data_IF_138159033756
#
_entry.id   IF_138159033756
#
_cell.length_a   1.000
_cell.length_b   1.000
_cell.length_c   1.000
_cell.angle_alpha   90.00
_cell.angle_beta   90.00
_cell.angle_gamma   90.00
#
_symmetry.space_group_name_H-M   'P 1'
#
loop_
_entity.id
_entity.type
_entity.pdbx_description
1 polymer ?
#
# COMPACT_ATOMS: atom_id res chain seq x y z
N UNK A 1 5.30 2.05 -25.85
CA UNK A 1 4.17 1.98 -26.96
C UNK A 1 2.50 2.07 -26.09
N UNK A 2 1.79 2.55 -26.48
CA UNK A 2 0.27 2.73 -25.98
C UNK A 2 -0.52 1.69 -26.71
N UNK A 3 -0.89 0.02 -26.44
CA UNK A 3 -1.65 -0.56 -27.31
C UNK A 3 -3.49 -0.22 -26.86
N UNK A 4 -4.32 -0.41 -27.67
CA UNK A 4 -5.70 0.01 -28.00
C UNK A 4 -6.24 -1.25 -27.22
N UNK A 5 -7.38 -1.29 -26.21
CA UNK A 5 -7.98 -2.46 -25.81
C UNK A 5 -9.56 -2.10 -25.87
N UNK A 6 -10.37 -2.94 -26.30
CA UNK A 6 -11.60 -2.58 -26.13
C UNK A 6 -11.89 -3.39 -24.93
N UNK A 7 -12.93 -3.00 -23.97
CA UNK A 7 -13.29 -3.57 -22.57
C UNK A 7 -15.34 -3.00 -22.77
N UNK A 8 -15.57 -3.98 -22.37
CA UNK A 8 -16.88 -4.11 -22.22
C UNK A 8 -17.74 -4.01 -20.59
N UNK A 9 -18.11 -3.07 -19.81
CA UNK A 9 -18.42 -3.07 -18.99
C UNK A 9 -20.34 -3.32 -18.77
N UNK A 10 -20.90 -3.68 -17.72
CA UNK A 10 -22.33 -3.71 -16.97
C UNK A 10 -22.16 -2.31 -17.23
N UNK A 11 -23.51 -1.77 -17.39
CA UNK A 11 -24.06 -0.30 -17.02
C UNK A 11 -24.14 0.47 -16.40
N UNK A 12 -24.29 -0.44 -14.98
CA UNK A 12 -24.15 0.47 -13.72
C UNK A 12 -22.86 0.24 -13.28
N UNK A 13 -21.82 -1.01 -13.45
CA UNK A 13 -20.48 -0.87 -13.25
C UNK A 13 -19.47 0.34 -14.15
N UNK A 14 -20.33 0.63 -15.08
CA UNK A 14 -19.17 1.64 -16.18
C UNK A 14 -19.83 2.99 -15.56
N UNK A 15 -21.43 3.35 -14.91
CA UNK A 15 -21.58 4.15 -14.50
C UNK A 15 -20.80 4.66 -12.94
N UNK A 16 -20.55 3.51 -12.41
CA UNK A 16 -19.75 3.56 -11.21
C UNK A 16 -18.35 4.14 -11.32
N UNK A 17 -17.57 3.41 -12.18
CA UNK A 17 -16.52 4.07 -12.70
C UNK A 17 -16.40 4.90 -13.04
N UNK A 18 -16.92 5.74 -13.79
CA UNK A 18 -17.14 7.17 -14.34
C UNK A 18 -17.05 7.87 -13.37
N UNK A 19 -17.92 7.70 -12.16
CA UNK A 19 -18.15 8.41 -11.20
C UNK A 19 -17.08 8.51 -10.10
N UNK A 20 -16.77 7.62 -9.85
CA UNK A 20 -15.11 7.35 -9.54
C UNK A 20 -13.99 7.56 -10.18
N UNK A 21 -13.81 7.54 -11.78
CA UNK A 21 -12.72 9.05 -12.00
C UNK A 21 -13.24 10.12 -11.85
N UNK A 22 -14.44 10.94 -12.26
CA UNK A 22 -14.82 11.89 -11.87
C UNK A 22 -14.27 12.64 -10.42
N UNK A 23 -15.01 11.84 -9.37
CA UNK A 23 -14.37 11.93 -8.03
C UNK A 23 -12.96 11.94 -8.01
N UNK A 24 -12.03 11.95 -8.85
CA UNK A 24 -10.29 11.76 -9.20
C UNK A 24 -10.08 12.84 -9.78
N UNK A 25 -10.81 13.71 -10.48
CA UNK A 25 -10.20 14.50 -11.61
C UNK A 25 -9.79 13.62 -12.64
N UNK A 26 -9.59 12.37 -12.86
CA UNK A 26 -9.07 12.09 -14.19
C UNK A 26 -10.30 11.14 -15.19
N UNK A 27 -9.95 10.88 -16.38
CA UNK A 27 -10.22 9.91 -17.25
C UNK A 27 -10.93 8.41 -17.10
N UNK A 28 -11.84 8.29 -17.69
CA UNK A 28 -12.17 6.56 -17.34
C UNK A 28 -10.66 5.49 -17.67
N UNK A 29 -10.28 6.28 -18.84
CA UNK A 29 -8.85 5.31 -19.63
C UNK A 29 -7.80 5.34 -18.52
N UNK A 30 -7.87 6.63 -17.47
CA UNK A 30 -6.76 6.91 -16.39
C UNK A 30 -7.14 5.75 -15.55
N UNK A 31 -8.57 5.65 -14.74
CA UNK A 31 -8.55 4.90 -13.92
C UNK A 31 -8.82 3.59 -13.94
N UNK A 32 -9.15 3.27 -15.46
CA UNK A 32 -8.84 1.67 -15.21
C UNK A 32 -6.96 1.48 -15.78
N UNK A 33 -6.61 2.27 -15.78
CA UNK A 33 -4.71 2.39 -16.54
C UNK A 33 -4.17 2.00 -15.07
N UNK A 34 -4.34 2.76 -13.97
CA UNK A 34 -4.10 2.64 -12.72
C UNK A 34 -4.63 1.46 -11.43
N UNK A 35 -6.13 0.93 -12.20
CA UNK A 35 -6.73 -0.04 -11.76
C UNK A 35 -5.56 -1.51 -11.96
N UNK A 36 -5.34 -1.58 -12.99
CA UNK A 36 -4.39 -3.07 -13.42
C UNK A 36 -2.96 -2.48 -13.66
N UNK A 37 -2.52 -1.17 -13.23
CA UNK A 37 -1.70 -1.08 -12.89
C UNK A 37 -1.29 -1.42 -11.23
N UNK A 38 -2.11 -1.12 -10.44
CA UNK A 38 -2.20 -1.50 -9.23
C UNK A 38 -2.11 -2.69 -8.78
N UNK A 39 -3.39 -3.16 -9.37
CA UNK A 39 -3.90 -4.92 -9.71
C UNK A 39 -2.18 -5.76 -10.12
N UNK A 40 -1.24 -5.19 -10.82
CA UNK A 40 -0.62 -6.31 -11.25
C UNK A 40 0.72 -5.45 -10.60
N UNK A 41 0.92 -4.89 -9.61
CA UNK A 41 2.16 -3.93 -8.80
C UNK A 41 1.82 -4.87 -7.54
N UNK A 42 0.51 -5.39 -7.09
CA UNK A 42 0.00 -6.39 -5.79
C UNK A 42 0.65 -8.12 -5.93
N UNK A 43 1.20 -8.32 -7.27
CA UNK A 43 1.92 -9.04 -7.56
C UNK A 43 3.36 -9.23 -7.51
N UNK A 44 3.88 -8.05 -7.21
CA UNK A 44 5.41 -8.49 -7.00
C UNK A 44 5.03 -8.64 -5.66
N UNK A 45 5.78 -9.46 -5.20
CA UNK A 45 5.85 -9.82 -3.75
C UNK A 45 6.49 -8.35 -3.11
N UNK A 46 6.10 -7.91 -2.22
CA UNK A 46 5.77 -6.99 -1.42
C UNK A 46 7.13 -7.12 -0.80
N UNK A 47 8.51 -6.38 -1.21
CA UNK A 47 9.68 -6.64 -0.83
C UNK A 47 9.87 -6.60 0.62
N UNK A 48 9.86 -7.69 1.26
CA UNK A 48 9.52 -7.94 3.07
C UNK A 48 10.74 -7.16 3.10
N UNK A 49 10.51 -6.18 4.00
CA UNK A 49 11.57 -5.05 4.35
C UNK A 49 12.28 -5.41 5.25
N UNK A 50 12.28 -6.78 5.89
CA UNK A 50 13.72 -7.53 6.39
C UNK A 50 14.38 -8.17 5.42
N UNK A 51 14.04 -8.29 3.87
CA UNK A 51 14.95 -8.70 3.10
C UNK A 51 15.72 -7.34 2.72
N UNK A 52 15.20 -6.19 2.43
CA UNK A 52 16.03 -5.30 2.47
C UNK A 52 17.14 -4.61 3.36
N UNK A 53 16.57 -4.71 4.41
CA UNK A 53 17.64 -4.38 5.51
C UNK A 53 18.46 -5.44 6.37
N UNK A 54 18.33 -6.76 6.04
CA UNK A 54 18.76 -7.85 6.51
C UNK A 54 18.36 -8.02 8.09
N UNK A 55 17.26 -7.55 8.41
CA UNK A 55 16.97 -6.80 9.71
C UNK A 55 15.59 -8.84 10.01
N UNK A 56 16.26 -9.34 10.26
CA UNK A 56 16.08 -11.07 11.14
C UNK A 56 14.30 -10.75 11.96
N UNK A 57 13.68 -11.89 11.17
CA UNK A 57 12.41 -11.99 11.91
C UNK A 57 12.25 -11.80 12.98
N UNK A 58 12.02 -10.52 13.73
CA UNK A 58 11.51 -10.54 15.24
C UNK A 58 10.28 -10.17 15.39
N UNK A 59 9.61 -11.12 15.36
CA UNK A 59 8.02 -11.86 15.91
C UNK A 59 7.76 -11.57 17.75
N UNK A 60 8.58 -10.80 18.19
CA UNK A 60 8.09 -10.02 19.27
C UNK A 60 8.18 -9.10 20.26
N UNK A 61 8.72 -7.71 19.18
CA UNK A 61 9.09 -7.12 20.08
C UNK A 61 8.03 -6.17 18.92
N UNK A 62 6.72 -5.37 19.58
CA UNK A 62 6.23 -4.32 19.11
C UNK A 62 6.74 -3.29 19.66
N UNK A 63 7.96 -2.42 19.63
CA UNK A 63 8.40 -1.37 19.60
C UNK A 63 7.80 0.33 19.65
N UNK A 64 6.69 -0.26 18.27
CA UNK A 64 5.87 1.25 17.73
C UNK A 64 4.88 1.44 19.49
N UNK A 65 4.44 0.46 19.69
CA UNK A 65 3.47 0.47 20.68
C UNK A 65 4.00 0.35 22.10
N UNK A 66 5.11 0.01 22.26
CA UNK A 66 6.14 0.03 23.86
C UNK A 66 7.06 1.04 24.04
N UNK A 67 7.46 1.83 23.06
CA UNK A 67 8.52 3.18 23.05
C UNK A 67 8.51 3.82 23.88
N UNK A 68 7.82 4.62 24.59
CA UNK A 68 7.56 5.82 25.69
C UNK A 68 7.97 4.40 27.29
N UNK A 69 7.27 3.17 26.72
CA UNK A 69 7.95 2.85 28.43
C UNK A 69 9.21 1.77 28.40
N UNK A 70 9.90 1.60 27.26
CA UNK A 70 10.60 1.14 27.05
C UNK A 70 12.26 2.19 27.42
N UNK A 71 11.74 3.26 26.52
CA UNK A 71 12.26 4.84 26.62
C UNK A 71 12.74 5.01 28.59
N UNK A 72 11.12 5.05 28.99
CA UNK A 72 11.04 5.66 30.46
C UNK A 72 12.13 4.55 31.44
N UNK A 73 11.92 3.05 31.19
CA UNK A 73 12.41 1.94 31.57
C UNK A 73 14.12 2.73 31.86
N UNK A 74 14.82 2.74 30.65
CA UNK A 74 16.54 2.77 30.13
C UNK A 74 16.76 4.27 30.86
N UNK A 75 15.70 5.15 30.91
CA UNK A 75 16.52 6.49 32.16
C UNK A 75 16.39 6.02 33.19
N UNK A 76 15.21 4.93 33.83
CA UNK A 76 15.53 5.00 35.13
C UNK A 76 16.61 3.81 35.79
N UNK A 77 17.18 3.25 34.76
CA UNK A 77 17.82 1.89 34.78
C UNK A 77 19.69 2.69 34.72
N UNK A 78 19.89 4.00 34.45
CA UNK A 78 21.06 4.36 34.06
C UNK A 78 21.58 5.30 35.39
N UNK A 79 20.49 5.40 36.51
CA UNK A 79 20.83 5.77 38.12
C UNK A 79 20.89 5.50 39.35
N UNK A 80 22.15 4.42 38.69
CA UNK A 80 22.53 3.53 39.86
C UNK A 80 24.39 4.10 39.86
#
# INVERSE_FOLDING_TARGET
MMTRTQLSFGREMLRDARRRADSLGISLAEYVRRLVAADLADDEPAADPSAIFNLGRSRTSNIAGQRDSMIARAYRGQGE
#
